data_IF_142016381487
#
_entry.id   IF_142016381487
#
_cell.length_a   1.000
_cell.length_b   1.000
_cell.length_c   1.000
_cell.angle_alpha   90.00
_cell.angle_beta   90.00
_cell.angle_gamma   90.00
#
_symmetry.space_group_name_H-M   'P 1'
#
loop_
_entity.id
_entity.type
_entity.pdbx_description
1 polymer ?
#
# COMPACT_ATOMS: atom_id res chain seq x y z
N UNK A 1 11.65 12.75 6.38
CA UNK A 1 12.56 12.18 6.28
C UNK A 1 12.22 11.06 5.22
N UNK A 2 13.24 10.97 4.29
CA UNK A 2 13.29 10.11 2.72
C UNK A 2 14.43 8.99 2.99
N UNK A 3 13.49 8.12 2.11
CA UNK A 3 14.34 6.88 2.48
C UNK A 3 14.00 6.22 1.12
N UNK A 4 14.91 5.18 0.80
CA UNK A 4 14.13 3.93 -0.36
C UNK A 4 13.45 3.01 -0.09
N UNK A 5 12.83 2.59 -0.47
CA UNK A 5 12.32 1.59 0.35
C UNK A 5 11.59 0.67 -1.31
N UNK A 6 11.27 -1.00 -1.14
CA UNK A 6 10.53 -1.74 -2.14
C UNK A 6 9.25 -1.65 -1.85
N UNK A 7 8.21 -1.55 -2.74
CA UNK A 7 6.73 -2.54 -2.89
C UNK A 7 6.81 -2.92 -4.39
N UNK A 8 5.75 -3.74 -3.88
CA UNK A 8 4.76 -4.13 -5.35
C UNK A 8 3.96 -3.60 -5.88
N UNK A 9 3.53 -3.41 -7.07
CA UNK A 9 2.77 -2.28 -7.93
C UNK A 9 2.42 -3.79 -8.93
N UNK A 10 0.96 -3.80 -8.63
CA UNK A 10 0.37 -4.51 -9.43
C UNK A 10 -0.21 -3.80 -10.66
N UNK A 11 0.63 -3.56 -11.77
CA UNK A 11 0.07 -2.81 -12.73
C UNK A 11 -0.96 -3.22 -14.18
N UNK A 12 -1.61 -4.85 -13.58
CA UNK A 12 -2.52 -5.02 -14.29
C UNK A 12 -3.97 -4.27 -13.48
N UNK A 13 -3.91 -3.46 -12.54
CA UNK A 13 -5.04 -2.88 -11.98
C UNK A 13 -4.59 -1.07 -12.35
N UNK A 14 -5.71 -0.58 -12.30
CA UNK A 14 -5.76 1.14 -12.69
C UNK A 14 -5.07 1.52 -12.01
N UNK A 15 -5.31 1.61 -10.72
CA UNK A 15 -4.79 2.68 -9.45
C UNK A 15 -3.34 2.25 -9.49
N UNK A 16 -2.71 0.90 -9.50
CA UNK A 16 -1.06 1.19 -9.45
C UNK A 16 -0.59 1.56 -10.90
N UNK A 17 -1.67 0.85 -12.09
CA UNK A 17 -0.53 1.16 -13.28
C UNK A 17 -0.46 2.80 -13.38
N UNK A 18 -1.60 3.46 -12.91
CA UNK A 18 -1.26 4.54 -13.11
C UNK A 18 -0.52 5.96 -12.24
N UNK A 19 -0.39 4.93 -10.57
CA UNK A 19 0.88 5.46 -9.36
C UNK A 19 2.04 4.97 -10.69
N UNK A 20 2.51 3.95 -11.59
CA UNK A 20 3.36 3.68 -12.07
C UNK A 20 4.28 4.30 -12.83
N UNK A 21 3.09 4.82 -14.09
CA UNK A 21 2.99 5.50 -15.26
C UNK A 21 3.67 7.14 -14.69
N UNK A 22 3.20 7.58 -13.64
CA UNK A 22 2.89 8.55 -13.12
C UNK A 22 4.47 9.05 -11.87
N UNK A 23 4.70 7.80 -11.53
CA UNK A 23 6.04 7.51 -11.00
C UNK A 23 5.94 8.39 -9.73
N UNK A 24 4.13 8.51 -9.01
CA UNK A 24 3.69 9.51 -8.34
C UNK A 24 3.37 8.08 -7.18
N UNK A 25 3.22 8.22 -6.52
CA UNK A 25 2.72 6.92 -5.07
C UNK A 25 2.33 8.49 -4.03
N UNK A 26 1.09 8.38 -3.80
CA UNK A 26 0.95 9.54 -2.75
C UNK A 26 -0.34 8.40 -1.59
N UNK A 27 0.01 8.43 -0.51
CA UNK A 27 -0.93 7.39 0.63
C UNK A 27 -1.71 8.28 0.56
N UNK A 28 -3.57 7.22 1.01
CA UNK A 28 -4.60 8.28 1.40
C UNK A 28 -4.83 8.91 2.50
N UNK A 29 -3.92 9.09 3.62
CA UNK A 29 -3.92 9.89 4.50
C UNK A 29 -3.59 11.43 4.11
N UNK A 30 -3.08 11.60 2.86
CA UNK A 30 -2.76 12.90 2.47
C UNK A 30 -3.67 13.55 1.12
N UNK A 31 -4.63 12.52 1.20
CA UNK A 31 -5.98 13.28 -0.14
C UNK A 31 -7.22 13.33 1.13
N UNK A 32 -7.11 13.02 1.82
CA UNK A 32 -8.35 13.03 2.83
C UNK A 32 -8.48 14.10 3.70
N UNK A 33 -9.95 14.68 3.94
CA UNK A 33 -9.87 15.36 5.62
C UNK A 33 -9.90 14.57 7.10
N UNK A 34 -9.62 15.09 7.64
CA UNK A 34 -9.57 14.75 9.25
C UNK A 34 -11.08 13.93 9.52
N UNK A 35 -11.93 13.88 9.06
CA UNK A 35 -13.53 13.36 8.85
C UNK A 35 -13.17 12.63 7.75
N UNK A 36 -12.62 12.18 6.68
CA UNK A 36 -12.70 11.59 5.65
C UNK A 36 -11.29 10.88 5.22
N UNK A 37 -11.13 9.87 5.96
CA UNK A 37 -9.23 9.43 4.98
C UNK A 37 -10.12 8.04 4.01
N UNK A 38 -9.68 7.85 2.21
CA UNK A 38 -10.10 7.18 1.79
C UNK A 38 -8.70 5.86 2.27
N UNK A 39 -9.59 4.71 2.09
CA UNK A 39 -8.91 3.36 2.18
C UNK A 39 -7.94 3.34 0.84
N UNK A 40 -6.42 2.66 1.50
CA UNK A 40 -5.29 2.29 0.43
C UNK A 40 -6.02 0.90 0.13
N UNK A 41 -4.94 0.90 -1.13
CA UNK A 41 -5.70 -0.29 -1.99
C UNK A 41 -5.83 -1.82 -1.87
N UNK A 42 -5.39 -1.93 -0.83
CA UNK A 42 -5.78 -3.04 0.23
C UNK A 42 -6.62 -3.40 0.49
N UNK A 43 -7.24 -2.82 1.39
CA UNK A 43 -8.31 -2.99 2.37
C UNK A 43 -9.90 -2.17 1.18
N UNK A 44 -9.71 -1.44 -0.23
CA UNK A 44 -10.48 -1.29 -0.89
C UNK A 44 -10.34 -2.69 -2.16
N UNK A 45 -9.32 -3.16 -1.95
CA UNK A 45 -9.53 -4.46 -3.19
C UNK A 45 -9.80 -5.71 -2.10
N UNK A 46 -10.31 -5.59 -0.87
CA UNK A 46 -11.06 -6.81 0.35
C UNK A 46 -12.51 -6.18 0.06
N UNK A 47 -13.25 -5.12 -0.19
CA UNK A 47 -14.27 -4.82 -0.30
C UNK A 47 -14.73 -5.15 -1.69
N UNK A 48 -14.17 -5.10 -2.74
CA UNK A 48 -14.48 -5.08 -4.19
C UNK A 48 -14.81 -6.66 -4.30
N UNK A 49 -13.51 -7.37 -3.60
CA UNK A 49 -13.32 -8.77 -3.73
C UNK A 49 -14.58 -9.43 -3.27
N UNK A 50 -15.38 -9.00 -2.06
CA UNK A 50 -16.09 -8.91 -1.42
C UNK A 50 -15.42 -10.22 -0.12
N UNK A 51 -14.27 -10.52 0.39
CA UNK A 51 -13.51 -10.74 1.19
C UNK A 51 -13.58 -10.58 2.60
N UNK A 52 -15.05 -10.12 2.70
CA UNK A 52 -15.69 -9.68 3.77
C UNK A 52 -15.23 -10.31 5.26
N UNK A 53 -14.49 -11.21 5.49
CA UNK A 53 -14.63 -12.09 6.79
C UNK A 53 -12.56 -11.78 6.69
N UNK A 54 -11.78 -11.54 5.81
CA UNK A 54 -10.77 -10.98 5.91
C UNK A 54 -10.45 -9.48 6.21
N UNK A 55 -11.66 -8.81 5.20
CA UNK A 55 -11.32 -7.36 6.02
C UNK A 55 -12.22 -6.92 7.42
N UNK A 56 -12.94 -8.14 8.01
CA UNK A 56 -12.80 -7.91 9.46
C UNK A 56 -12.06 -8.24 10.07
N UNK A 57 -10.97 -8.85 9.76
CA UNK A 57 -9.41 -8.98 10.48
C UNK A 57 -8.70 -8.26 10.85
N UNK A 58 -9.06 -7.51 9.39
CA UNK A 58 -8.08 -6.28 9.46
C UNK A 58 -8.70 -5.04 10.10
N UNK A 59 -9.81 -4.72 10.38
CA UNK A 59 -10.99 -4.09 11.71
C UNK A 59 -9.86 -4.04 12.96
N UNK A 60 -10.23 -5.17 13.56
CA UNK A 60 -9.28 -5.65 14.87
C UNK A 60 -7.96 -5.27 15.20
N UNK A 61 -7.26 -5.03 14.49
CA UNK A 61 -6.18 -4.64 15.32
C UNK A 61 -6.08 -2.90 14.71
N UNK A 62 -6.91 -2.69 13.65
CA UNK A 62 -7.08 -1.46 13.71
C UNK A 62 -7.76 -0.66 15.15
N UNK A 63 -8.59 -1.45 15.14
CA UNK A 63 -9.04 -0.84 16.34
C UNK A 63 -8.33 -0.85 17.85
N UNK A 64 -7.50 -1.54 18.06
CA UNK A 64 -6.29 -1.81 18.82
C UNK A 64 -5.53 -1.01 18.47
N UNK A 65 -4.78 -0.47 17.30
CA UNK A 65 -4.00 0.73 17.46
C UNK A 65 -4.74 1.96 17.48
N UNK A 66 -5.92 1.87 16.86
CA UNK A 66 -6.35 3.16 17.10
C UNK A 66 -6.52 3.98 18.76
N UNK A 67 -6.82 2.83 19.58
CA UNK A 67 -6.81 2.90 21.10
C UNK A 67 -5.86 3.17 21.85
N UNK A 68 -4.81 1.73 21.36
CA UNK A 68 -3.40 2.11 22.46
C UNK A 68 -2.05 2.46 21.44
N UNK A 69 -2.18 2.48 20.06
CA UNK A 69 -1.14 3.11 19.79
C UNK A 69 -1.38 4.16 18.43
N UNK A 70 -1.76 5.48 18.86
CA UNK A 70 -2.34 6.52 17.61
C UNK A 70 -1.25 7.03 16.99
N UNK A 71 -0.30 6.79 17.70
CA UNK A 71 1.13 7.31 16.48
C UNK A 71 1.61 6.00 15.78
N UNK A 72 0.72 4.90 15.53
CA UNK A 72 1.61 3.99 14.65
C UNK A 72 0.17 4.47 13.13
N UNK A 73 1.12 4.17 11.87
CA UNK A 73 0.58 4.29 10.48
C UNK A 73 -0.69 3.40 10.70
N UNK A 74 -1.80 3.56 10.32
CA UNK A 74 -2.89 2.82 9.97
C UNK A 74 -2.26 1.88 8.55
N UNK A 75 -2.70 0.56 9.11
CA UNK A 75 -2.54 -0.31 7.72
C UNK A 75 -3.75 -0.33 6.77
N UNK A 76 -4.95 0.38 7.32
CA UNK A 76 -6.27 1.23 6.35
C UNK A 76 -5.85 2.25 5.53
N UNK A 77 -5.07 2.80 5.76
CA UNK A 77 -4.55 4.01 5.25
C UNK A 77 -3.63 4.52 4.32
N UNK A 78 -2.49 3.23 5.07
CA UNK A 78 -0.93 3.21 4.81
C UNK A 78 -0.62 2.89 3.67
N UNK A 79 0.58 3.32 2.94
CA UNK A 79 0.97 2.35 1.81
C UNK A 79 2.01 1.33 2.67
N UNK A 80 2.19 0.06 2.42
CA UNK A 80 3.24 -1.00 2.49
C UNK A 80 4.40 -1.26 2.07
N UNK A 81 5.85 -1.03 2.58
CA UNK A 81 6.78 -1.09 2.25
C UNK A 81 7.86 -1.88 2.43
N UNK A 82 8.89 -2.37 1.82
CA UNK A 82 9.95 -3.05 2.26
C UNK A 82 11.02 -2.68 2.28
N UNK A 83 11.86 -2.85 3.26
CA UNK A 83 13.44 -1.93 3.83
C UNK A 83 14.21 -2.05 3.16
N UNK A 84 14.67 -3.76 2.42
CA UNK A 84 15.22 -3.78 1.15
C UNK A 84 14.55 -4.98 -0.11
N UNK A 85 15.32 -5.33 -0.99
CA UNK A 85 14.59 -5.78 -1.84
C UNK A 85 14.76 -7.24 -1.32
N UNK A 86 15.78 -7.87 -0.61
CA UNK A 86 15.51 -9.31 -0.41
C UNK A 86 14.49 -9.96 0.42
N UNK A 87 13.73 -8.76 1.60
CA UNK A 87 12.75 -8.32 2.47
C UNK A 87 11.69 -8.68 1.86
N UNK A 88 11.43 -7.71 0.19
CA UNK A 88 10.67 -8.00 -0.44
C UNK A 88 10.40 -9.26 -1.47
N UNK A 89 11.41 -9.90 -1.63
CA UNK A 89 11.05 -11.11 -2.57
C UNK A 89 10.73 -12.05 -1.48
N UNK A 90 10.83 -12.03 0.01
CA UNK A 90 10.20 -13.06 1.15
C UNK A 90 9.19 -12.80 0.90
N UNK A 91 8.63 -11.67 0.63
CA UNK A 91 6.84 -11.46 0.19
C UNK A 91 6.42 -12.12 -0.96
N UNK A 92 6.79 -12.90 -1.71
CA UNK A 92 6.47 -13.92 -3.11
C UNK A 92 5.71 -14.95 -2.56
N UNK A 93 5.92 -15.20 -1.03
CA UNK A 93 4.89 -16.41 -0.50
C UNK A 93 3.26 -16.12 -0.43
N UNK A 94 3.33 -15.28 -0.27
CA UNK A 94 2.08 -14.83 -0.59
C UNK A 94 1.16 -15.01 -1.50
N UNK A 95 2.21 -14.62 -2.80
CA UNK A 95 1.28 -14.87 -3.96
C UNK A 95 0.42 -15.71 -4.23
N UNK A 96 0.38 -17.03 -4.23
CA UNK A 96 -0.72 -18.03 -3.98
C UNK A 96 -1.97 -17.73 -3.21
N UNK A 97 -2.06 -17.06 -2.15
CA UNK A 97 -3.16 -16.37 -0.88
C UNK A 97 -3.25 -15.35 -1.22
N UNK A 98 -2.61 -14.23 -1.85
CA UNK A 98 -3.15 -12.94 -1.96
C UNK A 98 -3.44 -12.14 -3.41
N UNK A 99 -3.03 -13.50 -4.36
CA UNK A 99 -2.88 -13.57 -5.21
C UNK A 99 -1.78 -12.86 -6.63
N UNK A 100 -1.95 -12.25 -7.41
CA UNK A 100 -0.50 -12.22 -8.31
C UNK A 100 0.09 -10.64 -8.24
N UNK A 101 -0.91 -10.18 -7.36
CA UNK A 101 -0.18 -8.86 -6.78
C UNK A 101 1.52 -8.79 -6.03
N UNK A 102 1.82 -10.14 -5.63
CA UNK A 102 3.30 -10.43 -4.98
C UNK A 102 4.09 -11.00 -6.49
N UNK A 103 3.80 -11.01 -7.72
CA UNK A 103 4.75 -10.97 -8.34
C UNK A 103 6.14 -10.48 -8.70
N UNK A 104 6.69 -11.20 -9.23
CA UNK A 104 8.45 -10.39 -9.22
C UNK A 104 8.27 -9.28 -10.23
N UNK A 105 7.46 -9.21 -11.30
CA UNK A 105 7.29 -8.08 -12.32
C UNK A 105 6.97 -6.82 -11.63
N UNK A 106 6.41 -7.23 -10.41
CA UNK A 106 5.80 -5.75 -9.28
C UNK A 106 6.40 -5.53 -8.94
N UNK A 107 7.73 -6.00 -8.47
CA UNK A 107 8.52 -5.54 -7.37
C UNK A 107 9.27 -3.98 -8.23
N UNK A 108 9.03 -2.77 -7.20
CA UNK A 108 10.37 -1.47 -7.94
C UNK A 108 10.58 -1.36 -6.62
N UNK A 109 11.50 -0.38 -6.73
CA UNK A 109 12.36 0.92 -5.84
C UNK A 109 11.67 2.08 -5.84
N UNK A 110 11.50 2.43 -4.69
CA UNK A 110 10.54 3.99 -4.31
C UNK A 110 11.46 4.34 -3.67
N UNK A 111 11.63 5.71 -3.69
CA UNK A 111 11.96 7.07 -3.00
C UNK A 111 10.74 7.55 -2.18
N UNK A 112 10.88 7.40 -1.15
CA UNK A 112 9.57 8.00 -0.07
C UNK A 112 10.12 8.36 0.98
N UNK A 113 8.90 9.63 0.90
CA UNK A 113 9.56 10.68 2.26
C UNK A 113 7.91 10.56 2.79
N UNK A 114 8.38 10.41 3.77
CA UNK A 114 7.23 9.47 5.12
C UNK A 114 7.12 11.12 5.97
N UNK A 115 5.79 11.29 6.85
CA UNK A 115 5.15 12.05 7.78
C UNK A 115 5.36 11.44 8.97
N UNK A 116 5.07 9.94 8.59
CA UNK A 116 5.31 8.89 9.63
C UNK A 116 5.31 7.92 8.84
N UNK A 117 6.24 6.78 10.44
CA UNK A 117 6.13 5.59 10.04
C UNK A 117 6.15 4.29 10.41
N UNK A 118 5.82 2.93 10.71
CA UNK A 118 5.65 2.05 11.35
C UNK A 118 6.28 1.08 10.59
N UNK A 119 7.06 0.40 11.49
CA UNK A 119 7.79 -0.97 11.60
C UNK A 119 7.06 -2.29 11.67
N UNK A 120 6.71 -3.09 11.30
CA UNK A 120 6.18 -4.20 12.21
C UNK A 120 7.01 -5.34 11.84
N UNK A 121 6.85 -6.75 11.91
CA UNK A 121 7.02 -7.77 11.63
C UNK A 121 5.74 -8.50 10.93
N UNK A 122 5.90 -8.59 9.80
CA UNK A 122 4.50 -9.72 8.52
C UNK A 122 4.24 -11.00 9.14
N UNK A 123 5.33 -11.24 9.92
CA UNK A 123 4.70 -12.64 10.60
C UNK A 123 4.02 -13.12 11.85
N UNK A 124 3.45 -12.07 12.42
CA UNK A 124 2.30 -11.58 13.15
C UNK A 124 0.78 -11.84 11.96
N UNK A 125 1.08 -11.42 11.43
CA UNK A 125 -0.08 -11.29 9.74
C UNK A 125 -0.40 -12.44 9.06
N UNK A 126 1.06 -12.88 9.11
CA UNK A 126 0.72 -14.59 8.30
C UNK A 126 0.25 -15.53 9.25
N UNK A 127 0.53 -15.48 10.42
CA UNK A 127 0.10 -16.28 11.67
C UNK A 127 -1.74 -16.30 11.81
N UNK A 128 -2.34 -15.47 11.71
CA UNK A 128 -3.23 -14.61 12.29
C UNK A 128 -4.71 -13.87 11.11
N UNK A 129 -4.04 -13.53 10.36
CA UNK A 129 -5.01 -12.96 9.42
C UNK A 129 -5.17 -13.16 7.75
N UNK A 130 -3.97 -14.27 7.37
CA UNK A 130 -3.84 -14.46 6.18
C UNK A 130 -5.26 -15.97 5.84
N UNK A 131 -5.23 -16.56 6.77
CA UNK A 131 -6.48 -17.28 6.54
C UNK A 131 -7.86 -17.10 6.90
N UNK A 132 -8.19 -16.69 5.40
CA UNK A 132 -9.94 -16.81 5.03
C UNK A 132 -10.62 -17.27 5.65
N UNK A 133 -10.40 -18.70 6.01
CA UNK A 133 -11.55 -19.75 6.44
C UNK A 133 -12.22 -19.38 8.15
N UNK A 134 -10.71 -18.82 8.75
CA UNK A 134 -11.12 -18.87 9.98
C UNK A 134 -11.13 -17.39 10.89
N UNK A 135 -12.74 -17.61 11.37
CA UNK A 135 -12.91 -16.08 12.13
C UNK A 135 -11.28 -15.96 13.10
N UNK A 136 -11.41 -14.42 13.45
CA UNK A 136 -10.23 -14.15 14.80
C UNK A 136 -10.48 -14.52 16.08
N UNK A 137 -9.85 -15.13 16.67
CA UNK A 137 -9.88 -15.64 18.38
C UNK A 137 -9.74 -14.74 18.95
N UNK A 138 -11.06 -14.06 19.43
CA UNK A 138 -10.94 -12.85 19.95
C UNK A 138 -10.46 -12.75 21.62
N UNK A 139 -10.10 -13.73 22.39
CA UNK A 139 -9.31 -14.44 23.38
C UNK A 139 -8.51 -14.52 23.07
N UNK A 140 -7.53 -14.24 21.47
CA UNK A 140 -5.71 -14.05 21.80
C UNK A 140 -5.82 -12.74 21.09
N UNK A 141 -6.27 -11.38 21.73
CA UNK A 141 -5.48 -10.17 21.14
C UNK A 141 -4.30 -9.60 21.68
N UNK A 142 -3.79 -10.29 22.24
CA UNK A 142 -2.28 -10.37 22.68
C UNK A 142 -0.85 -9.84 21.43
N UNK A 143 -1.08 -11.06 20.81
CA UNK A 143 -0.38 -10.60 19.54
C UNK A 143 -0.68 -9.51 18.78
N UNK A 144 -1.91 -8.64 18.78
CA UNK A 144 -1.95 -7.45 17.66
C UNK A 144 -1.28 -6.04 18.58
N UNK A 145 -1.33 -6.04 19.97
CA UNK A 145 -0.49 -5.40 21.02
C UNK A 145 1.38 -5.31 20.42
N UNK A 146 1.57 -7.03 20.49
CA UNK A 146 2.86 -7.30 19.79
C UNK A 146 3.57 -6.72 18.61
N UNK A 147 2.64 -6.98 17.83
CA UNK A 147 2.35 -6.48 16.24
C UNK A 147 2.39 -4.78 16.11
N UNK A 148 1.91 -3.98 16.98
CA UNK A 148 1.70 -2.65 17.25
C UNK A 148 3.00 -2.41 17.82
N UNK A 149 3.47 -2.46 18.77
CA UNK A 149 4.75 -2.39 19.62
C UNK A 149 6.10 -2.57 18.41
N UNK A 150 5.73 -3.05 17.04
CA UNK A 150 6.86 -3.71 16.31
C UNK A 150 7.68 -4.71 16.67
N UNK A 151 7.26 -5.61 18.34
CA UNK A 151 7.95 -6.70 18.38
C UNK A 151 8.19 -7.77 17.11
N UNK A 152 9.32 -8.45 17.51
CA UNK A 152 9.49 -9.36 15.95
C UNK A 152 8.64 -10.96 16.97
N UNK A 153 8.24 -12.08 15.73
CA UNK A 153 7.42 -13.10 15.71
C UNK A 153 8.88 -14.14 16.54
N UNK A 154 8.20 -14.34 17.11
CA UNK A 154 9.01 -15.32 18.81
C UNK A 154 9.60 -16.21 17.35
N UNK A 155 9.16 -17.25 16.39
CA UNK A 155 9.54 -18.52 16.11
C UNK A 155 10.29 -18.53 14.73
N UNK A 156 10.62 -17.42 14.20
CA UNK A 156 10.71 -17.32 13.03
C UNK A 156 11.89 -15.84 12.75
N UNK A 157 12.75 -15.92 11.96
CA UNK A 157 13.28 -15.00 11.66
C UNK A 157 12.34 -13.92 10.90
N UNK A 158 12.58 -12.43 11.91
CA UNK A 158 11.50 -11.30 11.68
C UNK A 158 11.55 -11.29 9.67
N UNK A 159 10.31 -10.57 9.18
CA UNK A 159 10.31 -9.88 7.88
C UNK A 159 9.79 -8.42 8.42
N UNK A 160 10.34 -7.52 8.42
CA UNK A 160 10.23 -6.44 8.30
C UNK A 160 9.79 -5.60 7.28
N UNK A 161 8.46 -5.40 7.26
CA UNK A 161 7.78 -4.39 6.52
C UNK A 161 7.39 -3.07 7.42
N UNK A 162 7.15 -1.85 6.76
CA UNK A 162 7.26 -0.55 7.01
C UNK A 162 5.72 0.06 6.05
N UNK A 163 4.78 0.27 7.38
CA UNK A 163 3.81 1.20 7.05
C UNK A 163 3.66 2.48 7.26
N UNK A 164 3.82 2.97 5.83
CA UNK A 164 3.99 4.69 5.89
C UNK A 164 2.87 5.66 5.37
N UNK A 165 2.72 6.62 5.77
CA UNK A 165 2.13 8.16 5.48
C UNK A 165 2.84 9.21 5.00
N UNK A 166 2.72 9.11 3.59
CA UNK A 166 3.67 10.34 2.78
C UNK A 166 3.45 10.34 1.29
N UNK A 167 5.14 10.22 0.76
CA UNK A 167 4.55 10.61 -0.93
C UNK A 167 5.98 9.75 -1.31
N UNK A 168 6.11 9.25 -2.58
CA UNK A 168 6.99 8.19 -2.91
C UNK A 168 7.07 8.63 -5.14
N UNK A 169 8.67 8.62 -5.00
CA UNK A 169 8.72 8.66 -6.30
C UNK A 169 9.14 6.96 -6.72
N UNK A 170 8.12 6.50 -7.55
CA UNK A 170 8.83 5.57 -8.43
C UNK A 170 9.80 5.50 -9.31
N UNK A 171 10.87 4.64 -9.36
CA UNK A 171 11.94 4.33 -9.75
C UNK A 171 11.27 3.50 -11.12
N UNK A 172 12.77 3.17 -12.42
CA UNK A 172 12.51 2.05 -13.17
C UNK A 172 11.50 2.80 -14.42
N UNK A 173 12.21 2.83 -15.76
CA UNK A 173 11.59 3.42 -16.92
C UNK A 173 10.75 2.25 -17.21
N UNK A 174 11.16 0.85 -17.01
CA UNK A 174 11.20 -0.59 -17.93
C UNK A 174 9.71 -0.54 -17.33
N UNK A 175 9.15 -0.84 -15.91
CA UNK A 175 7.38 -0.94 -15.04
C UNK A 175 6.80 0.59 -15.92
N UNK A 176 7.44 1.97 -15.99
CA UNK A 176 6.75 2.98 -16.39
C UNK A 176 6.19 2.59 -17.73
N UNK A 177 7.07 1.91 -18.71
CA UNK A 177 6.72 1.90 -20.02
C UNK A 177 5.52 0.99 -20.32
N UNK A 178 5.28 -0.27 -19.21
CA UNK A 178 4.28 -1.42 -18.97
C UNK A 178 3.10 -0.64 -18.91
N UNK A 179 3.46 0.08 -17.64
CA UNK A 179 2.16 1.01 -17.16
C UNK A 179 0.93 1.83 -18.04
N UNK A 180 2.09 2.59 -18.69
CA UNK A 180 1.46 3.10 -20.00
C UNK A 180 0.58 2.05 -20.81
N UNK A 181 1.12 1.24 -21.57
CA UNK A 181 0.51 0.67 -21.87
C UNK A 181 -0.79 -0.21 -21.39
N UNK A 182 -0.54 -0.89 -20.24
CA UNK A 182 -1.92 -0.88 -19.10
C UNK A 182 -3.07 0.09 -19.02
N UNK A 183 -2.43 1.63 -18.63
CA UNK A 183 -3.51 2.85 -18.79
C UNK A 183 -3.80 3.10 -19.71
N UNK A 184 -3.60 2.99 -21.06
CA UNK A 184 -4.15 2.90 -22.29
C UNK A 184 -5.30 2.09 -22.63
N UNK A 185 -5.37 0.69 -22.14
CA UNK A 185 -6.64 -0.09 -22.08
C UNK A 185 -7.24 -0.54 -20.56
N UNK A 186 -6.96 0.01 -19.64
CA UNK A 186 -7.98 0.21 -18.63
C UNK A 186 -8.60 1.34 -18.58
N UNK A 187 -8.04 2.68 -18.89
CA UNK A 187 -8.54 3.54 -18.35
C UNK A 187 -8.20 4.80 -19.63
N UNK A 188 -8.50 4.59 -20.64
CA UNK A 188 -8.14 5.52 -22.25
C UNK A 188 -8.18 7.37 -21.30
N UNK A 189 -8.98 7.61 -20.67
CA UNK A 189 -9.18 9.12 -20.76
C UNK A 189 -8.39 9.52 -19.78
N UNK A 190 -7.99 8.75 -18.90
CA UNK A 190 -6.93 8.84 -18.10
C UNK A 190 -5.63 10.27 -18.36
N UNK A 191 -5.46 9.23 -19.66
CA UNK A 191 -4.06 10.15 -21.03
C UNK A 191 -4.81 11.46 -21.31
N UNK A 192 -6.03 11.27 -21.57
CA UNK A 192 -6.78 12.94 -22.15
C UNK A 192 -6.62 14.18 -21.15
N UNK A 193 -6.83 13.45 -19.44
CA UNK A 193 -6.91 14.65 -18.37
C UNK A 193 -4.83 15.06 -18.20
N UNK A 194 -4.27 14.06 -18.76
CA UNK A 194 -3.01 14.60 -18.35
C UNK A 194 -2.43 15.61 -19.62
N UNK A 195 -3.08 15.58 -20.69
CA UNK A 195 -2.60 15.89 -21.80
C UNK A 195 -3.19 17.36 -21.67
N UNK A 196 -4.59 17.61 -21.43
CA UNK A 196 -5.37 19.07 -20.44
C UNK A 196 -3.94 19.58 -19.76
N UNK A 197 -4.00 18.88 -18.93
CA UNK A 197 -3.29 19.63 -17.44
C UNK A 197 -1.97 20.40 -18.76
N UNK A 198 -1.34 19.42 -19.12
CA UNK A 198 0.09 19.72 -20.03
C UNK A 198 -0.55 21.55 -20.86
N UNK A 199 -1.21 21.34 -21.35
CA UNK A 199 -1.97 22.12 -22.21
C UNK A 199 -2.35 23.99 -21.21
N UNK A 200 -2.95 23.46 -20.50
CA UNK A 200 -3.08 24.47 -19.66
C UNK A 200 -2.14 25.19 -18.62
N UNK A 201 -1.18 24.20 -18.39
CA UNK A 201 0.34 24.86 -17.90
C UNK A 201 1.01 25.62 -18.62
N UNK A 202 1.04 25.32 -19.87
CA UNK A 202 1.43 25.45 -21.35
C UNK A 202 0.63 27.45 -21.53
N UNK A 203 -0.67 27.32 -21.10
CA UNK A 203 -1.46 28.42 -21.34
C UNK A 203 -1.43 29.55 -20.05
N UNK A 204 -0.47 29.36 -19.13
CA UNK A 204 -0.18 29.91 -17.56
C UNK A 204 -1.30 29.76 -16.88
N UNK A 205 -1.75 28.57 -17.09
CA UNK A 205 -2.74 28.27 -15.83
C UNK A 205 -2.41 27.28 -14.81
N UNK A 206 -2.76 27.58 -13.25
CA UNK A 206 -2.40 26.89 -12.38
C UNK A 206 -3.01 25.67 -11.77
N UNK A 207 -2.46 24.47 -12.44
CA UNK A 207 -3.49 23.05 -12.46
C UNK A 207 -3.04 22.70 -11.06
N UNK A 208 -2.07 22.95 -10.24
CA UNK A 208 -1.78 21.91 -9.55
C UNK A 208 -3.05 21.74 -8.24
N UNK A 209 -3.82 22.79 -8.54
CA UNK A 209 -5.86 22.57 -7.91
C UNK A 209 -6.48 21.60 -8.65
N UNK A 210 -5.84 21.24 -9.97
CA UNK A 210 -6.84 20.66 -10.35
C UNK A 210 -6.01 18.92 -10.79
N UNK A 211 -4.68 18.90 -10.38
CA UNK A 211 -4.41 17.29 -10.34
C UNK A 211 -5.07 16.32 -8.97
N UNK A 212 -5.77 15.06 -9.70
CA UNK A 212 -6.50 14.20 -8.83
C UNK A 212 -5.45 13.50 -7.99
#
# INVERSE_FOLDING_TARGET
>A
PSQNFFLYLNIDVFPPAWAAYRRTLITPANYGTPSFRPLSYWPYNLLKTKRTLRLQKEIEPELIRKTFYSAQVSRLHGIYLWGDEQSAKRGERWRETEGNHFHADYLVEVGFTYNRLTKVDTNWIDEYLLHDSTPLDRNCLDWMHSYWRGEPWPTAEPLWEYIAEGRGLVYGTALRKQAYEKVKTLAPDSLGQLELGRIAVEMGSDLYQLSP
#
